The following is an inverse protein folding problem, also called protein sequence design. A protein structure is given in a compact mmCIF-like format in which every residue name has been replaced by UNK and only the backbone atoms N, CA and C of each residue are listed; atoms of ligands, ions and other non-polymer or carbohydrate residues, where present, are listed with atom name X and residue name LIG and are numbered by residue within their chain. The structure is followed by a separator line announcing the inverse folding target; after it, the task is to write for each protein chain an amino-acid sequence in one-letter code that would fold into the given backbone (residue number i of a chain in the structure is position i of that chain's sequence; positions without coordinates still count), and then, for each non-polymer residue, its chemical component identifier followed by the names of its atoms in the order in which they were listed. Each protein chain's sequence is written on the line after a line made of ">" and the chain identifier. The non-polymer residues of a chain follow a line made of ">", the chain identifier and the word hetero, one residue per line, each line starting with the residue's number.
data_IF_026907645711
#
_entry.id   IF_026907645711
#
_cell.length_a   1.000
_cell.length_b   1.000
_cell.length_c   1.000
_cell.angle_alpha   90.00
_cell.angle_beta   90.00
_cell.angle_gamma   90.00
#
_symmetry.space_group_name_H-M   'P 1'
#
loop_
_entity.id
_entity.type
_entity.pdbx_description
1 polymer ?
#
# COMPACT_ATOMS: atom_id res chain seq x y z
N UNK A 1 -12.36 -4.74 -10.78
CA UNK A 1 -11.84 -3.86 -10.56
C UNK A 1 -11.65 -2.90 -9.59
N UNK A 2 -10.68 -2.83 -8.72
CA UNK A 2 -10.96 -2.16 -7.36
C UNK A 2 -10.64 -0.46 -7.95
N UNK A 3 -9.78 0.10 -8.57
CA UNK A 3 -9.94 1.49 -8.91
C UNK A 3 -10.07 1.33 -10.76
N UNK A 4 -10.36 2.67 -10.63
CA UNK A 4 -10.45 3.43 -11.89
C UNK A 4 -9.30 4.32 -12.08
N UNK A 5 -8.45 4.08 -13.10
CA UNK A 5 -6.84 4.85 -13.02
C UNK A 5 -6.30 4.85 -14.08
N UNK A 6 -5.61 5.71 -14.31
CA UNK A 6 -4.54 5.71 -15.32
C UNK A 6 -2.94 6.02 -15.02
N UNK A 7 -2.69 6.33 -14.06
CA UNK A 7 -1.35 6.07 -13.41
C UNK A 7 -1.21 6.14 -11.90
N UNK A 8 0.06 5.40 -11.73
CA UNK A 8 0.16 4.28 -10.09
C UNK A 8 1.63 5.55 -9.65
N UNK A 9 1.38 5.99 -8.48
CA UNK A 9 2.72 6.34 -7.59
C UNK A 9 3.02 5.36 -6.60
N UNK A 10 3.80 4.80 -6.66
CA UNK A 10 4.73 4.07 -5.20
C UNK A 10 5.44 4.77 -4.18
N UNK A 11 4.77 4.51 -3.30
CA UNK A 11 5.65 5.22 -1.72
C UNK A 11 6.19 3.65 -1.47
N UNK A 12 7.67 3.90 -0.94
CA UNK A 12 8.70 3.31 -0.10
C UNK A 12 8.92 3.59 1.02
N UNK A 13 8.66 3.09 2.29
CA UNK A 13 9.24 3.59 3.37
C UNK A 13 11.10 3.32 3.72
N UNK A 14 11.40 4.34 3.80
CA UNK A 14 13.15 4.92 3.91
C UNK A 14 13.42 3.75 5.37
N UNK A 15 14.31 3.00 5.51
CA UNK A 15 15.04 2.41 6.13
C UNK A 15 15.17 3.08 7.34
N UNK A 16 15.89 3.80 7.64
CA UNK A 16 16.55 4.74 8.52
C UNK A 16 15.49 5.44 9.51
N UNK A 17 14.51 5.87 8.31
CA UNK A 17 12.90 6.46 9.54
C UNK A 17 12.23 5.30 10.41
N UNK A 18 12.39 4.12 9.36
CA UNK A 18 11.99 2.96 10.75
C UNK A 18 12.61 3.08 11.33
N UNK A 19 13.60 2.67 11.43
CA UNK A 19 14.76 2.45 12.58
C UNK A 19 14.20 4.00 13.68
N UNK A 20 14.59 4.74 13.21
CA UNK A 20 14.51 5.91 13.57
C UNK A 20 13.34 6.50 15.01
N UNK A 21 12.14 5.73 13.97
CA UNK A 21 10.45 5.78 14.70
C UNK A 21 10.78 4.57 15.75
N UNK A 22 10.99 3.18 15.37
CA UNK A 22 11.38 2.15 16.19
C UNK A 22 11.48 2.46 17.54
N UNK A 23 12.89 3.56 17.75
CA UNK A 23 13.57 3.79 18.72
C UNK A 23 12.96 4.52 19.46
N UNK A 24 12.35 5.64 18.75
CA UNK A 24 11.85 6.78 19.86
C UNK A 24 10.36 6.40 20.05
N UNK A 25 9.60 5.39 19.83
CA UNK A 25 8.45 4.72 19.84
C UNK A 25 9.16 3.85 21.62
N UNK A 26 10.06 3.45 21.60
CA UNK A 26 10.82 2.97 22.38
C UNK A 26 11.04 3.51 24.29
N UNK A 27 11.45 4.67 23.51
CA UNK A 27 11.95 5.85 24.24
C UNK A 27 10.01 6.54 25.18
N UNK A 28 9.02 6.44 24.10
CA UNK A 28 7.96 7.07 24.39
C UNK A 28 8.12 8.20 23.17
N UNK A 29 8.92 8.64 22.43
CA UNK A 29 8.53 9.47 21.65
C UNK A 29 7.57 9.42 20.70
N UNK A 30 6.41 9.70 20.37
CA UNK A 30 5.49 9.27 19.47
C UNK A 30 5.23 10.20 18.15
N UNK A 31 5.82 9.76 16.53
CA UNK A 31 5.57 10.58 15.60
C UNK A 31 3.55 9.52 15.04
N UNK A 32 2.91 10.29 15.80
CA UNK A 32 1.47 9.58 16.16
C UNK A 32 1.06 9.35 14.46
N UNK A 33 1.14 10.05 13.74
CA UNK A 33 1.21 10.24 11.52
C UNK A 33 1.49 9.11 11.84
N UNK A 34 2.62 8.89 11.35
CA UNK A 34 3.70 8.02 11.15
C UNK A 34 3.10 6.30 11.32
N UNK A 35 3.11 6.35 12.83
CA UNK A 35 2.44 5.18 13.86
C UNK A 35 1.06 5.04 13.10
N UNK A 36 -0.13 5.65 12.74
CA UNK A 36 -0.66 5.62 12.30
C UNK A 36 -1.12 4.66 10.49
N UNK A 37 0.25 5.64 9.58
CA UNK A 37 -0.07 4.97 8.25
C UNK A 37 0.69 3.58 8.35
N UNK A 38 2.02 3.66 9.63
CA UNK A 38 2.28 2.29 9.60
C UNK A 38 2.05 0.74 10.00
N UNK A 39 1.49 1.44 11.09
CA UNK A 39 0.45 -0.01 11.55
C UNK A 39 -1.20 0.04 11.43
N UNK A 40 -1.86 1.49 11.36
CA UNK A 40 -3.37 1.07 11.24
C UNK A 40 -3.76 1.29 9.97
N UNK A 41 -5.77 1.00 10.26
CA UNK A 41 -5.88 1.30 8.69
C UNK A 41 -6.71 2.80 8.34
N UNK A 42 -5.42 3.54 8.69
CA UNK A 42 -5.01 5.03 7.88
C UNK A 42 -4.62 5.26 6.38
N UNK A 43 -4.98 5.88 5.90
CA UNK A 43 -6.30 7.12 5.75
C UNK A 43 -7.49 6.32 5.52
N UNK A 44 -8.70 7.05 6.52
CA UNK A 44 -10.03 6.53 6.19
C UNK A 44 -10.83 7.04 4.77
N UNK A 45 -10.07 8.43 4.62
CA UNK A 45 -10.59 9.08 3.22
C UNK A 45 -9.39 8.98 1.94
N UNK A 46 -10.07 9.37 1.10
CA UNK A 46 -8.95 9.45 -0.45
C UNK A 46 -8.22 11.08 0.03
N UNK A 47 -9.46 11.79 0.21
CA UNK A 47 -8.74 13.29 0.49
C UNK A 47 -8.21 13.85 1.63
N UNK A 48 -7.60 12.96 2.47
CA UNK A 48 -6.54 13.16 3.94
C UNK A 48 -4.99 13.67 3.32
N UNK A 49 -5.29 15.29 3.27
CA UNK A 49 -4.08 16.01 3.15
C UNK A 49 -3.09 15.82 4.29
N UNK A 50 -3.25 15.10 5.34
CA UNK A 50 -2.27 14.93 6.29
C UNK A 50 -1.39 13.81 6.00
N UNK A 51 -2.26 13.12 5.66
CA UNK A 51 -1.44 11.23 4.70
C UNK A 51 -0.58 12.13 3.62
N UNK A 52 -1.21 12.78 3.11
CA UNK A 52 -0.55 12.83 1.70
C UNK A 52 0.97 14.33 1.63
N UNK A 53 0.70 14.80 2.97
CA UNK A 53 2.09 15.56 2.95
C UNK A 53 2.74 14.67 3.77
N UNK A 54 2.27 13.60 4.88
CA UNK A 54 3.40 12.69 5.13
C UNK A 54 4.26 11.47 4.41
N UNK A 55 3.38 11.05 3.61
CA UNK A 55 4.26 10.46 2.11
C UNK A 55 4.69 10.56 1.19
N UNK A 56 4.42 12.05 0.99
CA UNK A 56 5.61 12.99 0.20
C UNK A 56 6.14 13.91 0.96
N UNK A 57 6.57 13.13 2.49
CA UNK A 57 7.88 13.63 2.70
C UNK A 57 9.60 13.05 2.95
N UNK A 58 10.46 13.09 3.14
CA UNK A 58 11.10 12.52 3.03
C UNK A 58 11.56 11.10 3.87
N UNK A 59 10.61 10.58 4.66
CA UNK A 59 10.17 9.79 5.26
C UNK A 59 9.77 8.10 4.38
N UNK A 60 9.01 8.65 3.06
CA UNK A 60 8.99 7.74 1.96
C UNK A 60 9.87 8.40 0.96
N UNK A 61 10.66 6.82 0.03
CA UNK A 61 11.03 7.24 -1.69
C UNK A 61 9.87 7.08 -2.48
N UNK A 62 9.53 8.20 -3.49
CA UNK A 62 8.60 8.45 -4.43
C UNK A 62 9.03 7.74 -5.61
N UNK A 63 8.30 6.83 -6.42
CA UNK A 63 8.38 6.36 -7.83
C UNK A 63 7.20 6.57 -8.68
N UNK A 64 7.28 6.60 -10.12
CA UNK A 64 5.86 6.57 -10.75
C UNK A 64 6.04 5.43 -11.56
N UNK A 65 4.88 4.70 -11.39
CA UNK A 65 5.31 3.94 -12.56
C UNK A 65 4.88 3.34 -13.90
N UNK A 66 5.80 2.89 -14.25
CA UNK A 66 5.36 3.10 -15.71
C UNK A 66 4.20 2.61 -16.22
N UNK A 67 3.48 3.05 -17.65
CA UNK A 67 2.30 2.53 -17.99
C UNK A 67 1.90 0.91 -17.47
N UNK A 68 3.49 0.30 -18.56
CA UNK A 68 3.21 -1.32 -18.27
C UNK A 68 3.06 -1.74 -17.03
N UNK A 69 3.38 -1.14 -15.96
CA UNK A 69 3.73 -1.60 -14.76
C UNK A 69 2.37 -1.31 -14.18
N UNK A 70 1.74 -0.16 -14.41
CA UNK A 70 0.29 0.29 -14.32
C UNK A 70 -1.03 -0.53 -14.55
N UNK A 71 -0.38 -0.98 -15.85
CA UNK A 71 -1.81 -1.54 -16.63
C UNK A 71 -1.39 -3.50 -16.44
N UNK A 72 -0.23 -3.89 -15.71
CA UNK A 72 0.00 -5.27 -15.00
C UNK A 72 -1.04 -5.00 -13.77
N UNK A 73 -0.61 -4.46 -13.09
CA UNK A 73 -1.93 -4.20 -11.80
C UNK A 73 -3.21 -3.90 -11.88
N UNK A 74 -3.89 -3.10 -13.11
CA UNK A 74 -4.76 -3.13 -13.30
C UNK A 74 -5.57 -4.34 -13.82
N UNK A 75 -4.76 -5.23 -14.90
CA UNK A 75 -5.48 -6.13 -15.36
C UNK A 75 -4.99 -7.58 -14.57
N UNK A 76 -3.83 -7.60 -13.41
CA UNK A 76 -3.55 -9.05 -13.05
C UNK A 76 -3.92 -8.92 -11.42
N UNK A 77 -3.80 -7.75 -10.84
CA UNK A 77 -3.15 -7.44 -9.23
C UNK A 77 -4.78 -7.08 -8.78
N UNK A 78 -5.24 -5.76 -8.89
CA UNK A 78 -5.84 -5.39 -8.06
C UNK A 78 -7.66 -5.33 -8.64
N UNK A 79 -7.81 -6.54 -9.61
CA UNK A 79 -9.18 -7.06 -10.00
C UNK A 79 -9.88 -7.28 -8.85
N UNK A 80 -10.91 -7.81 -9.04
CA UNK A 80 -12.19 -8.67 -8.80
C UNK A 80 -11.93 -9.93 -9.41
N UNK A 81 -11.84 -10.69 -8.50
CA UNK A 81 -11.64 -12.32 -8.46
C UNK A 81 -12.62 -12.84 -7.66
N UNK A 82 -13.05 -13.83 -8.18
CA UNK A 82 -14.04 -15.16 -8.10
C UNK A 82 -13.06 -16.37 -7.94
N UNK A 83 -12.49 -16.23 -6.52
CA UNK A 83 -11.30 -18.05 -6.79
C UNK A 83 -12.31 -18.31 -5.34
N UNK A 84 -12.44 -19.35 -5.28
CA UNK A 84 -12.49 -20.14 -3.97
C UNK A 84 -11.15 -20.24 -3.28
N UNK A 85 -11.33 -19.17 -2.48
CA UNK A 85 -10.37 -19.04 -1.20
C UNK A 85 -10.04 -20.36 -0.41
N UNK A 86 -9.00 -21.57 -0.77
CA UNK A 86 -9.03 -22.01 0.58
C UNK A 86 -8.34 -21.04 1.66
N UNK A 87 -8.62 -21.23 2.69
CA UNK A 87 -8.76 -20.47 3.73
C UNK A 87 -7.08 -20.64 4.19
N UNK A 88 -6.76 -19.41 3.79
CA UNK A 88 -5.21 -19.44 4.53
C UNK A 88 -5.55 -18.60 6.03
N UNK A 89 -5.08 -19.56 6.78
CA UNK A 89 -4.94 -19.33 8.21
C UNK A 89 -4.62 -17.50 8.35
N UNK A 90 -5.59 -17.33 8.82
CA UNK A 90 -5.35 -15.73 9.72
C UNK A 90 -4.16 -15.78 10.60
N UNK A 91 -2.91 -15.28 9.93
CA UNK A 91 -1.40 -15.19 10.60
C UNK A 91 -2.53 -14.05 11.62
N UNK A 92 -1.63 -14.13 13.03
CA UNK A 92 -1.97 -13.29 13.95
C UNK A 92 -0.25 -12.54 13.75
N UNK A 93 -0.62 -11.54 13.11
CA UNK A 93 0.47 -10.85 12.81
C UNK A 93 -0.07 -9.68 12.62
N UNK A 94 0.67 -8.72 13.50
CA UNK A 94 0.49 -6.85 13.55
C UNK A 94 1.09 -6.83 12.22
N UNK A 95 0.26 -5.85 11.20
CA UNK A 95 0.48 -5.27 9.95
C UNK A 95 1.16 -3.93 10.06
N UNK A 96 2.27 -4.20 9.13
CA UNK A 96 3.66 -3.19 9.36
C UNK A 96 3.63 -2.91 7.42
N UNK A 97 2.97 -1.64 7.39
CA UNK A 97 2.59 -0.94 5.85
C UNK A 97 4.14 -0.42 5.37
N UNK A 98 4.85 -1.22 4.65
CA UNK A 98 5.96 -0.38 4.09
C UNK A 98 5.86 0.30 2.91
N UNK A 99 4.98 -0.21 2.27
CA UNK A 99 4.66 0.04 0.81
C UNK A 99 3.86 0.31 0.43
N UNK A 100 3.60 1.52 -0.34
CA UNK A 100 2.03 2.62 -0.82
C UNK A 100 2.05 2.57 -2.04
N UNK A 101 0.45 2.19 -2.71
CA UNK A 101 0.27 2.84 -3.68
C UNK A 101 -0.94 3.60 -4.03
N UNK A 102 -0.60 4.43 -4.77
CA UNK A 102 -1.92 5.76 -4.91
C UNK A 102 -2.10 6.03 -6.19
N UNK A 103 -3.50 5.33 -6.25
CA UNK A 103 -4.10 5.16 -7.91
C UNK A 103 -4.70 6.83 -8.64
N UNK A 104 -3.96 6.98 -9.55
CA UNK A 104 -4.59 8.12 -10.12
C UNK A 104 -5.64 8.39 -11.36
N UNK A 105 -6.84 8.52 -11.46
CA UNK A 105 -7.65 8.79 -12.82
C UNK A 105 -7.41 10.45 -13.22
N UNK A 106 -6.81 10.72 -14.14
CA UNK A 106 -6.63 12.20 -14.63
C UNK A 106 -6.48 13.17 -13.19
N UNK A 107 -5.02 13.24 -12.75
CA UNK A 107 -4.56 13.37 -11.90
C UNK A 107 -5.72 13.48 -10.69
N UNK A 108 -6.67 12.92 -10.24
CA UNK A 108 -7.57 12.60 -9.32
C UNK A 108 -7.33 11.38 -8.73
N UNK A 109 -7.49 11.33 -6.98
CA UNK A 109 -6.56 9.83 -6.23
C UNK A 109 -8.21 9.50 -6.45
N UNK A 110 -7.72 8.09 -6.83
CA UNK A 110 -9.01 7.07 -7.08
C UNK A 110 -9.43 5.85 -6.18
N UNK A 111 -7.64 5.93 -5.38
CA UNK A 111 -7.62 4.62 -4.83
C UNK A 111 -6.61 4.64 -3.69
N UNK A 112 -6.28 3.84 -2.69
CA UNK A 112 -4.82 3.77 -2.07
C UNK A 112 -4.92 2.14 -2.13
N UNK A 113 -3.63 1.65 -1.86
CA UNK A 113 -3.61 0.30 -1.18
C UNK A 113 -2.31 0.36 -0.47
N UNK A 114 -2.70 -0.10 0.76
CA UNK A 114 -0.69 -0.36 1.96
C UNK A 114 -0.92 -2.08 1.96
N UNK A 115 0.69 -1.94 1.61
CA UNK A 115 0.20 -3.25 1.78
C UNK A 115 1.70 -3.71 2.04
N UNK A 116 1.48 -5.03 3.68
CA UNK A 116 2.31 -5.43 4.38
C UNK A 116 2.53 -7.08 3.58
N UNK A 117 4.04 -7.22 2.75
CA UNK A 117 4.81 -8.17 2.39
C UNK A 117 5.06 -9.17 3.67
N UNK A 118 5.39 -8.67 4.16
CA UNK A 118 5.58 -9.75 6.03
C UNK A 118 4.86 -10.75 6.09
N UNK A 119 3.95 -9.78 6.34
CA UNK A 119 2.44 -10.43 7.51
C UNK A 119 1.25 -11.22 6.05
N UNK A 120 1.34 -10.59 4.79
CA UNK A 120 0.49 -10.77 3.78
C UNK A 120 -0.92 -10.23 4.12
N UNK A 121 -0.70 -8.88 4.85
CA UNK A 121 -1.96 -8.25 4.38
C UNK A 121 -1.84 -7.25 4.35
N UNK A 122 -3.23 -6.33 3.75
CA UNK A 122 -3.46 -5.47 3.10
C UNK A 122 -4.67 -4.31 3.70
N UNK A 123 -4.23 -2.95 3.23
CA UNK A 123 -5.37 -1.72 3.53
C UNK A 123 -5.50 -1.06 2.26
N UNK A 124 -6.88 -1.18 2.17
CA UNK A 124 -7.45 -0.85 0.54
C UNK A 124 -8.25 0.41 0.80
N UNK A 125 -8.58 1.22 0.40
CA UNK A 125 -9.70 2.49 0.24
C UNK A 125 -9.40 2.72 -1.59
N UNK A 126 -11.11 2.48 -1.75
CA UNK A 126 -11.09 3.38 -3.27
C UNK A 126 -12.45 3.80 -3.38
N UNK A 127 -12.37 5.11 -4.50
CA UNK A 127 -13.25 6.19 -4.77
C UNK A 127 -14.79 5.05 -4.93
N UNK A 128 -14.71 3.61 -5.39
CA UNK A 128 -15.55 2.91 -5.89
C UNK A 128 -16.05 2.51 -4.31
N UNK A 129 -17.75 2.79 -4.37
CA UNK A 129 -18.58 2.51 -3.12
C UNK A 129 -18.79 1.13 -2.93
N UNK A 130 -18.53 0.14 -4.15
CA UNK A 130 -18.37 -1.52 -3.97
C UNK A 130 -17.17 -1.67 -4.08
N UNK A 131 -15.81 -2.51 -3.98
CA UNK A 131 -15.28 -3.53 -4.19
C UNK A 131 -14.97 -4.20 -3.32
N UNK A 132 -14.61 -5.81 -4.36
CA UNK A 132 -14.67 -7.09 -4.09
C UNK A 132 -13.18 -7.43 -3.75
N UNK A 133 -12.67 -7.12 -2.35
CA UNK A 133 -11.56 -7.25 -1.81
C UNK A 133 -11.07 -8.82 -1.23
N UNK A 134 -12.30 -9.48 -1.42
CA UNK A 134 -12.07 -10.81 -0.27
C UNK A 134 -11.34 -11.94 -0.82
N UNK A 135 -11.12 -11.83 -1.70
CA UNK A 135 -9.75 -12.48 -2.75
C UNK A 135 -8.58 -12.17 -2.62
N UNK A 136 -8.11 -11.00 -2.22
CA UNK A 136 -7.03 -9.92 -2.40
C UNK A 136 -6.18 -10.70 -1.46
N UNK A 137 -5.30 -11.04 -1.96
CA UNK A 137 -3.66 -11.20 -0.67
C UNK A 137 -4.00 -12.50 -0.92
N UNK A 138 -3.71 -13.12 -2.46
CA UNK A 138 -2.85 -14.68 -2.70
C UNK A 138 -1.67 -14.67 -2.34
N UNK A 139 -0.71 -15.42 -2.03
CA UNK A 139 0.43 -15.78 -2.29
C UNK A 139 1.24 -14.96 -3.40
N UNK A 140 0.57 -15.61 -4.37
CA UNK A 140 0.91 -15.26 -6.22
C UNK A 140 0.97 -13.72 -5.96
N UNK A 141 -0.20 -12.68 -5.76
CA UNK A 141 0.06 -11.39 -5.52
C UNK A 141 0.87 -10.90 -4.70
N UNK A 142 1.04 -11.15 -3.74
CA UNK A 142 2.49 -10.91 -2.73
C UNK A 142 3.62 -11.04 -3.25
N UNK A 143 3.75 -11.99 -3.68
CA UNK A 143 5.35 -12.33 -5.00
C UNK A 143 5.49 -11.47 -5.60
N UNK A 144 4.28 -11.15 -6.48
CA UNK A 144 4.39 -10.64 -7.52
C UNK A 144 4.47 -8.93 -7.69
N UNK A 145 3.77 -8.34 -5.85
CA UNK A 145 3.92 -6.87 -6.07
C UNK A 145 5.22 -6.79 -5.43
N UNK A 146 5.90 -8.01 -4.55
CA UNK A 146 7.23 -7.36 -3.95
C UNK A 146 8.26 -8.04 -5.08
N UNK A 147 8.19 -8.16 -6.62
CA UNK A 147 9.18 -8.05 -7.34
C UNK A 147 9.11 -6.85 -8.10
N UNK A 148 7.97 -6.24 -8.26
CA UNK A 148 7.41 -5.34 -8.66
C UNK A 148 8.15 -3.95 -7.96
N UNK A 149 7.97 -4.09 -6.36
CA UNK A 149 8.83 -2.64 -5.38
C UNK A 149 9.99 -3.08 -5.58
N UNK A 150 10.58 -4.17 -5.82
CA UNK A 150 12.24 -4.35 -5.98
C UNK A 150 12.67 -3.91 -6.93
N UNK A 151 12.07 -3.84 -8.03
CA UNK A 151 12.39 -3.33 -9.23
C UNK A 151 12.47 -2.01 -9.53
N UNK A 152 12.07 -0.95 -8.72
CA UNK A 152 11.59 0.33 -8.12
C UNK A 152 12.33 0.38 -7.25
N UNK A 153 13.19 -0.21 -6.38
CA UNK A 153 14.32 -0.04 -5.31
C UNK A 153 15.71 0.53 -5.59
N UNK A 154 15.77 -0.90 -6.87
CA UNK A 154 17.30 -0.94 -7.45
C UNK A 154 18.68 -0.21 -7.84
N UNK A 155 18.25 1.41 -7.58
CA UNK A 155 18.88 2.32 -7.71
C UNK A 155 19.97 2.88 -6.49
#
# INVERSE_FOLDING_TARGET
>A
MFFDFDSVEYYSLNKNKEESVVDNNKKGIKDSIFNDIFYGDYPNELNNSVFYKKINSDDFSKFELSNKDAEYLRNYIFIDKFSLKMFEANRACAPEYRDILVFKKKNKISGIAKICLGCGQFYIISSKKEIQTEDFGTQKEYKSLKKLFESYKKD
#
